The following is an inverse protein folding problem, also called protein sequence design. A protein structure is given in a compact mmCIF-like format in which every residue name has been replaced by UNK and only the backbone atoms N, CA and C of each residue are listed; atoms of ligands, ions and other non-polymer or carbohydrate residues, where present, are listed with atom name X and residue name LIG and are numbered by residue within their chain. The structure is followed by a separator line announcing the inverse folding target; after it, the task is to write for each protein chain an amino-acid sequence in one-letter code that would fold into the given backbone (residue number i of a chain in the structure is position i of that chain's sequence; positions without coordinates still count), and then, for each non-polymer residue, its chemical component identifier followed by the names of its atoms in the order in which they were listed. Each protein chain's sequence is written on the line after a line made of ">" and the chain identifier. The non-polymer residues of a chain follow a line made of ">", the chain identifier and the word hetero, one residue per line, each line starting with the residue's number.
data_IF_236187175550
#
_entry.id   IF_236187175550
#
_cell.length_a   1.000
_cell.length_b   1.000
_cell.length_c   1.000
_cell.angle_alpha   90.00
_cell.angle_beta   90.00
_cell.angle_gamma   90.00
#
_symmetry.space_group_name_H-M   'P 1'
#
loop_
_entity.id
_entity.type
_entity.pdbx_description
1 polymer ?
#
# COMPACT_ATOMS: atom_id res chain seq x y z
N UNK A 1 25.98 2.14 -4.98
CA UNK A 1 24.52 2.42 -5.39
C UNK A 1 24.01 0.89 -5.41
N UNK A 2 23.25 1.00 -4.40
CA UNK A 2 22.05 -0.68 -4.85
C UNK A 2 20.74 -0.33 -5.91
N UNK A 3 20.78 -1.18 -6.48
CA UNK A 3 19.50 -1.51 -7.57
C UNK A 3 18.70 -2.05 -6.54
N UNK A 4 17.42 -1.23 -6.75
CA UNK A 4 15.82 -1.30 -6.10
C UNK A 4 15.17 -2.53 -6.76
N UNK A 5 15.91 -2.45 -8.06
CA UNK A 5 14.93 -3.45 -9.06
C UNK A 5 16.10 -5.14 -8.49
N UNK A 6 17.27 -5.07 -7.73
CA UNK A 6 17.67 -6.30 -7.00
C UNK A 6 17.22 -6.73 -5.97
N UNK A 7 16.76 -5.47 -4.88
CA UNK A 7 16.07 -5.95 -3.33
C UNK A 7 15.21 -6.88 -3.65
N UNK A 8 15.34 -7.53 -2.39
CA UNK A 8 14.61 -8.61 -1.92
C UNK A 8 12.86 -7.94 -1.69
N UNK A 9 12.13 -8.54 -2.21
CA UNK A 9 10.32 -7.91 -2.18
C UNK A 9 9.99 -8.28 -1.25
N UNK A 10 8.97 -7.85 -0.34
CA UNK A 10 8.15 -8.40 0.73
C UNK A 10 6.71 -9.25 0.16
N UNK A 11 6.60 -10.32 -0.04
CA UNK A 11 5.42 -10.60 -0.68
C UNK A 11 4.60 -10.89 0.69
N UNK A 12 4.52 -11.16 1.74
CA UNK A 12 3.46 -11.44 2.51
C UNK A 12 4.12 -9.99 4.24
N UNK A 13 2.42 -10.11 4.83
CA UNK A 13 2.93 -9.75 6.24
C UNK A 13 3.91 -10.22 6.98
N UNK A 14 3.99 -11.63 7.14
CA UNK A 14 5.12 -12.51 7.98
C UNK A 14 6.76 -11.53 7.55
N UNK A 15 6.94 -11.67 6.35
CA UNK A 15 8.09 -11.07 5.77
C UNK A 15 8.12 -10.10 6.27
N UNK A 16 6.94 -8.82 6.28
CA UNK A 16 7.25 -7.26 6.87
C UNK A 16 7.67 -7.28 8.50
N UNK A 17 7.02 -8.13 9.26
CA UNK A 17 7.58 -8.20 10.28
C UNK A 17 8.59 -8.80 10.89
N UNK A 18 8.69 -9.76 10.12
CA UNK A 18 10.52 -10.21 10.44
C UNK A 18 11.49 -9.18 9.50
N UNK A 19 11.15 -8.63 8.67
CA UNK A 19 12.38 -7.62 8.42
C UNK A 19 12.70 -6.34 9.06
N UNK A 20 13.94 -6.61 9.82
CA UNK A 20 14.69 -5.73 10.68
C UNK A 20 14.61 -4.02 9.82
N UNK A 21 14.61 -4.04 8.43
CA UNK A 21 14.52 -3.01 7.95
C UNK A 21 14.25 -3.03 6.54
N UNK A 22 12.92 -2.00 6.08
CA UNK A 22 12.00 -1.81 4.98
C UNK A 22 12.11 -0.57 4.38
N UNK A 23 12.52 -0.90 2.96
CA UNK A 23 12.22 0.29 1.83
C UNK A 23 10.84 -0.17 1.86
N UNK A 24 10.40 1.53 1.60
CA UNK A 24 8.96 1.43 1.08
C UNK A 24 9.34 2.35 -0.37
N UNK A 25 9.24 1.75 -1.82
CA UNK A 25 8.94 2.66 -2.53
C UNK A 25 7.62 2.97 -3.68
N UNK A 26 7.80 4.26 -3.34
CA UNK A 26 6.42 4.84 -4.46
C UNK A 26 6.31 5.92 -5.72
N UNK A 27 5.41 6.21 -6.08
CA UNK A 27 5.38 7.19 -7.43
C UNK A 27 4.55 8.53 -7.00
N UNK A 28 4.92 9.89 -6.60
CA UNK A 28 4.54 11.08 -6.52
C UNK A 28 4.03 11.25 -8.01
N UNK A 29 2.92 11.10 -8.55
CA UNK A 29 2.22 12.60 -8.96
C UNK A 29 2.26 13.52 -8.60
N UNK A 30 2.88 15.00 -9.88
CA UNK A 30 3.04 16.31 -9.53
C UNK A 30 2.79 16.76 -10.86
N UNK A 31 1.87 16.01 -12.07
CA UNK A 31 1.04 16.46 -12.80
C UNK A 31 1.84 17.44 -14.08
N UNK A 32 1.09 18.01 -14.51
CA UNK A 32 1.46 19.39 -15.64
C UNK A 32 2.31 20.61 -14.87
N UNK A 33 3.66 19.69 -14.68
CA UNK A 33 4.52 21.22 -14.33
C UNK A 33 5.65 22.02 -15.27
N UNK A 34 5.48 23.39 -14.96
CA UNK A 34 6.16 24.04 -16.38
C UNK A 34 7.87 23.74 -16.78
N UNK A 35 7.93 23.71 -17.60
CA UNK A 35 9.33 23.54 -18.38
C UNK A 35 10.43 23.51 -16.76
N UNK A 36 10.79 24.67 -16.12
CA UNK A 36 11.86 24.99 -15.71
C UNK A 36 11.51 24.17 -13.95
N UNK A 37 10.22 23.86 -13.82
CA UNK A 37 9.70 23.22 -12.59
C UNK A 37 10.41 21.25 -13.00
N UNK A 38 9.91 21.36 -14.31
CA UNK A 38 10.23 19.52 -14.28
C UNK A 38 11.50 19.53 -14.71
N UNK A 39 12.44 20.50 -14.91
CA UNK A 39 14.18 20.28 -15.18
C UNK A 39 14.43 20.24 -13.61
N UNK A 40 13.97 20.89 -12.25
CA UNK A 40 14.70 21.42 -11.51
C UNK A 40 14.25 19.77 -10.50
N UNK A 41 12.59 19.55 -10.75
CA UNK A 41 12.82 18.22 -9.94
C UNK A 41 13.20 16.90 -10.52
N UNK A 42 13.55 16.82 -12.17
CA UNK A 42 14.76 15.95 -12.49
C UNK A 42 15.83 16.18 -12.51
N UNK A 43 16.71 17.21 -11.62
CA UNK A 43 18.55 17.20 -11.48
C UNK A 43 18.16 17.01 -9.69
N UNK A 44 17.32 17.33 -9.31
CA UNK A 44 17.26 17.72 -7.58
C UNK A 44 16.37 16.37 -6.93
N UNK A 45 15.52 15.83 -7.58
CA UNK A 45 14.43 14.73 -6.87
C UNK A 45 14.05 13.79 -7.44
N UNK A 46 15.19 13.15 -8.62
CA UNK A 46 15.14 11.97 -9.65
C UNK A 46 13.93 11.75 -10.28
N UNK A 47 13.22 13.21 -10.63
CA UNK A 47 12.07 12.92 -11.31
C UNK A 47 11.90 12.69 -12.77
N UNK A 48 11.02 12.08 -13.55
CA UNK A 48 11.08 11.53 -14.36
C UNK A 48 9.69 12.21 -15.28
N UNK A 49 9.47 12.31 -16.68
CA UNK A 49 8.35 12.39 -17.44
C UNK A 49 7.77 11.12 -18.02
N UNK A 50 6.76 10.55 -17.42
CA UNK A 50 5.82 9.57 -18.44
C UNK A 50 4.52 10.07 -18.98
N UNK A 51 4.11 10.05 -20.10
CA UNK A 51 2.74 10.21 -20.92
C UNK A 51 2.37 11.79 -20.54
N UNK A 52 3.90 12.69 -20.64
CA UNK A 52 2.99 14.04 -20.63
C UNK A 52 3.34 14.69 -18.86
N UNK A 53 3.35 13.79 -17.67
CA UNK A 53 3.16 14.06 -16.52
C UNK A 53 4.48 13.96 -16.07
N UNK A 54 4.71 14.35 -14.74
CA UNK A 54 5.77 14.58 -14.48
C UNK A 54 6.01 13.85 -13.06
N UNK A 55 6.77 12.73 -12.41
CA UNK A 55 6.69 12.00 -11.64
C UNK A 55 8.09 12.01 -11.10
N UNK A 56 7.82 11.86 -9.30
CA UNK A 56 8.79 11.64 -8.59
C UNK A 56 8.94 10.27 -7.91
N UNK A 57 10.11 9.62 -7.90
CA UNK A 57 9.81 8.21 -6.65
C UNK A 57 9.98 8.65 -5.49
N UNK A 58 9.53 8.22 -4.75
CA UNK A 58 9.43 8.01 -3.15
C UNK A 58 9.87 7.15 -2.71
N UNK A 59 11.24 7.00 -2.00
CA UNK A 59 11.34 6.55 -1.20
C UNK A 59 11.67 6.57 0.62
N UNK A 60 11.07 5.65 0.88
CA UNK A 60 10.59 5.87 2.42
C UNK A 60 11.68 4.72 3.23
N UNK A 61 12.36 4.72 4.12
CA UNK A 61 13.39 3.80 4.72
C UNK A 61 13.14 3.90 6.35
N UNK A 62 12.34 2.66 7.16
CA UNK A 62 12.46 2.09 8.45
C UNK A 62 12.35 1.24 8.75
N UNK A 63 12.20 0.70 10.29
CA UNK A 63 11.50 -0.77 10.88
C UNK A 63 10.14 -0.61 10.69
N UNK A 64 9.83 -1.89 10.22
CA UNK A 64 8.19 -2.62 10.32
C UNK A 64 7.21 -1.44 11.10
N UNK A 65 7.57 -1.44 12.31
CA UNK A 65 6.66 -0.69 13.27
C UNK A 65 6.69 1.13 13.21
N UNK A 66 8.01 1.40 12.73
CA UNK A 66 8.09 2.86 12.40
C UNK A 66 7.48 3.26 11.04
N UNK A 67 7.18 2.51 10.56
CA UNK A 67 6.08 2.51 9.33
C UNK A 67 4.90 2.46 9.42
N UNK A 68 4.26 1.60 10.08
CA UNK A 68 3.02 1.79 10.50
C UNK A 68 2.31 2.57 12.03
N UNK A 69 3.16 3.27 12.96
CA UNK A 69 3.32 4.58 13.68
C UNK A 69 2.93 5.63 13.09
N UNK A 70 3.78 5.78 11.69
CA UNK A 70 3.84 7.16 10.69
C UNK A 70 3.01 6.74 9.58
N UNK A 71 1.63 5.65 9.71
CA UNK A 71 0.83 5.73 8.79
C UNK A 71 -0.34 6.54 9.03
N UNK A 72 -0.81 7.47 7.84
CA UNK A 72 -1.70 8.55 7.80
C UNK A 72 -1.24 9.45 8.13
N UNK A 73 0.05 9.71 8.14
CA UNK A 73 1.15 11.11 8.52
C UNK A 73 0.79 11.36 7.13
N UNK A 74 1.39 12.84 6.75
CA UNK A 74 1.47 13.10 5.55
C UNK A 74 3.07 13.56 5.57
N UNK A 75 4.07 13.53 4.47
CA UNK A 75 4.88 13.40 4.29
C UNK A 75 5.10 14.64 3.17
N UNK A 76 5.36 16.08 3.72
CA UNK A 76 5.68 17.14 2.91
C UNK A 76 6.53 17.14 1.89
N UNK A 77 6.57 17.15 0.70
CA UNK A 77 7.21 17.10 -0.26
C UNK A 77 6.99 18.87 -0.37
N UNK A 78 8.38 19.57 0.05
CA UNK A 78 7.82 21.41 -0.52
C UNK A 78 9.06 21.51 -1.30
N UNK A 79 8.70 21.58 -2.74
CA UNK A 79 9.20 22.17 -3.92
C UNK A 79 9.89 23.54 -3.27
N UNK A 80 11.06 24.45 -3.64
CA UNK A 80 11.36 25.80 -3.22
C UNK A 80 10.63 26.69 -4.51
N UNK A 81 10.04 26.41 -5.12
CA UNK A 81 8.95 27.11 -6.27
C UNK A 81 8.13 27.37 -5.69
N UNK A 82 7.26 26.63 -4.49
CA UNK A 82 6.16 27.24 -4.27
C UNK A 82 5.06 26.06 -4.09
N UNK A 83 5.42 24.74 -4.82
CA UNK A 83 4.69 23.64 -4.91
C UNK A 83 4.81 23.20 -3.74
N UNK A 84 3.94 22.34 -3.18
CA UNK A 84 3.99 21.33 -2.17
C UNK A 84 2.63 20.06 -2.44
N UNK A 85 3.34 19.28 -2.23
CA UNK A 85 2.62 17.94 -2.00
C UNK A 85 2.75 16.87 -0.87
N UNK A 86 1.77 16.49 -0.68
CA UNK A 86 1.31 15.84 0.36
C UNK A 86 1.74 14.31 -0.01
N UNK A 87 2.37 13.37 0.20
CA UNK A 87 2.13 12.09 0.62
C UNK A 87 2.04 11.14 1.81
N UNK A 88 0.77 10.24 1.88
CA UNK A 88 0.87 9.73 3.12
C UNK A 88 0.54 8.07 2.93
N UNK A 89 1.04 7.31 3.72
CA UNK A 89 1.09 5.87 3.98
C UNK A 89 -0.08 5.81 4.29
N UNK A 90 -1.06 4.73 3.66
CA UNK A 90 -1.77 4.53 4.22
C UNK A 90 -2.27 3.81 5.19
N UNK A 91 -0.98 3.10 5.61
CA UNK A 91 -1.12 1.76 6.51
C UNK A 91 -1.30 0.33 5.79
N UNK A 92 -2.61 0.55 4.49
CA UNK A 92 -2.43 -0.91 4.17
C UNK A 92 -1.64 -1.47 4.04
N UNK A 93 -1.21 -2.39 4.13
CA UNK A 93 -0.11 -3.67 4.01
C UNK A 93 -0.62 -4.34 2.98
N UNK A 94 -1.65 -4.58 2.69
CA UNK A 94 -1.78 -5.62 1.69
C UNK A 94 -1.56 -5.07 0.28
N UNK A 95 -2.16 -3.74 0.28
CA UNK A 95 -2.23 -3.02 -0.49
C UNK A 95 -0.83 -2.64 -1.44
N UNK A 96 -0.06 -2.52 -0.22
CA UNK A 96 1.34 -2.09 -0.67
C UNK A 96 2.24 -3.33 -1.09
N UNK A 97 1.90 -4.55 -0.26
CA UNK A 97 2.42 -5.40 -1.05
C UNK A 97 1.93 -6.29 -2.45
N UNK A 98 0.57 -5.81 -2.77
CA UNK A 98 0.16 -6.11 -3.95
C UNK A 98 0.65 -5.53 -4.93
N UNK A 99 1.34 -4.20 -4.70
CA UNK A 99 1.54 -3.26 -5.68
C UNK A 99 3.15 -3.35 -5.25
N UNK A 100 3.35 -4.28 -4.94
CA UNK A 100 4.99 -4.57 -4.66
C UNK A 100 5.81 -3.29 -4.55
N UNK A 101 5.44 -2.55 -3.69
CA UNK A 101 6.12 -1.40 -3.14
C UNK A 101 7.34 -1.65 -1.46
N UNK A 102 6.89 -2.89 -1.09
CA UNK A 102 7.75 -3.27 0.13
C UNK A 102 8.95 -3.81 -0.29
N UNK A 103 10.38 -3.61 -0.04
CA UNK A 103 11.38 -4.26 -0.04
C UNK A 103 12.27 -4.29 1.36
N UNK A 104 12.54 -5.81 1.67
CA UNK A 104 13.61 -6.11 2.77
C UNK A 104 14.86 -5.26 2.10
N UNK A 105 15.32 -4.36 3.26
CA UNK A 105 16.62 -3.79 3.03
C UNK A 105 17.66 -3.75 4.38
N UNK A 106 17.43 -5.32 4.98
CA UNK A 106 17.96 -5.68 6.12
C UNK A 106 19.39 -5.64 6.00
N UNK A 107 19.71 -6.21 5.01
CA UNK A 107 21.64 -6.91 4.66
C UNK A 107 22.39 -5.21 4.51
N UNK A 108 21.56 -3.79 4.13
CA UNK A 108 22.17 -2.59 4.50
C UNK A 108 22.23 -1.90 5.60
N UNK A 109 21.66 -2.48 6.39
CA UNK A 109 21.14 -1.26 7.73
C UNK A 109 22.79 -0.89 8.31
N UNK A 110 23.66 -1.82 8.47
CA UNK A 110 25.16 -1.10 8.94
C UNK A 110 26.07 -0.78 7.54
N UNK A 111 25.81 -0.21 6.63
CA UNK A 111 26.22 0.59 5.60
C UNK A 111 26.56 1.50 5.89
N UNK A 112 27.86 2.66 5.58
CA UNK A 112 27.74 3.67 5.66
C UNK A 112 26.82 4.62 4.90
N UNK A 113 26.30 4.49 4.46
CA UNK A 113 24.92 5.38 3.65
C UNK A 113 24.53 4.39 2.60
N UNK A 114 22.57 4.31 2.75
CA UNK A 114 21.55 3.89 1.59
C UNK A 114 21.94 4.38 0.59
N UNK A 115 22.90 4.17 -0.66
CA UNK A 115 22.74 5.35 -2.02
C UNK A 115 21.66 4.35 -3.25
N UNK A 116 20.47 4.56 -3.69
CA UNK A 116 19.93 4.39 -4.58
C UNK A 116 20.07 4.73 -6.82
N UNK A 117 20.71 3.53 -6.84
CA UNK A 117 20.12 3.80 -8.13
C UNK A 117 19.32 4.14 -9.06
N UNK A 118 19.19 5.42 -9.96
CA UNK A 118 18.51 6.00 -10.69
C UNK A 118 17.70 4.82 -11.46
N UNK A 119 16.69 4.46 -10.95
CA UNK A 119 16.11 3.08 -12.28
C UNK A 119 14.80 3.76 -13.10
N UNK A 120 14.77 4.63 -13.70
CA UNK A 120 13.58 5.05 -14.43
C UNK A 120 12.68 4.51 -14.76
N UNK A 121 12.83 3.42 -15.66
CA UNK A 121 12.46 1.99 -16.73
C UNK A 121 11.82 1.66 -15.84
N UNK A 122 12.67 1.20 -14.28
CA UNK A 122 12.30 -0.07 -13.72
C UNK A 122 10.80 0.33 -12.80
N UNK A 123 11.12 1.95 -12.32
CA UNK A 123 10.08 2.59 -11.77
C UNK A 123 8.91 2.77 -12.39
N UNK A 124 9.17 3.97 -14.26
CA UNK A 124 7.94 3.56 -15.12
C UNK A 124 6.96 2.04 -15.01
N UNK A 125 7.41 0.98 -15.35
CA UNK A 125 7.21 -0.28 -15.76
C UNK A 125 6.48 -1.45 -14.11
N UNK A 126 7.27 -1.00 -13.15
CA UNK A 126 6.45 -1.53 -11.68
C UNK A 126 5.43 -0.44 -11.32
N UNK A 127 5.64 0.58 -11.53
CA UNK A 127 4.48 1.65 -10.71
C UNK A 127 3.33 2.14 -12.01
N UNK A 128 3.69 2.86 -12.87
CA UNK A 128 3.21 3.68 -13.25
C UNK A 128 2.23 2.07 -14.86
N UNK A 129 2.80 2.09 -15.85
CA UNK A 129 2.75 1.30 -17.20
C UNK A 129 2.19 -0.15 -16.35
N UNK A 130 2.64 -0.64 -15.36
CA UNK A 130 2.18 -2.23 -14.80
C UNK A 130 1.49 -1.88 -13.34
N UNK A 131 0.64 -0.82 -13.19
CA UNK A 131 -0.17 -0.40 -12.55
C UNK A 131 -1.53 -1.47 -12.27
N UNK A 132 -2.05 -1.87 -11.38
CA UNK A 132 -3.34 -2.47 -11.36
C UNK A 132 -4.13 -1.87 -9.89
N UNK A 133 -5.10 -1.40 -10.33
CA UNK A 133 -6.00 -1.53 -9.20
C UNK A 133 -6.29 -2.64 -7.36
N UNK A 134 -6.00 -2.23 -6.35
CA UNK A 134 -5.94 -3.32 -5.28
C UNK A 134 -7.37 -3.27 -5.25
N UNK A 135 -8.09 -4.31 -5.29
CA UNK A 135 -9.29 -4.69 -4.94
C UNK A 135 -8.99 -5.47 -3.38
N UNK A 136 -9.46 -5.09 -2.88
CA UNK A 136 -9.42 -5.91 -1.25
C UNK A 136 -10.04 -7.36 -1.12
N UNK A 137 -9.30 -8.05 -1.43
CA UNK A 137 -10.22 -9.29 -0.87
C UNK A 137 -11.19 -9.79 -0.61
N UNK A 138 -12.65 -9.41 -0.95
CA UNK A 138 -13.55 -9.81 -0.07
C UNK A 138 -13.80 -10.51 0.73
N UNK A 139 -13.91 -10.14 2.16
CA UNK A 139 -13.92 -11.20 2.74
C UNK A 139 -14.95 -12.14 2.65
N UNK A 140 -14.30 -13.44 2.66
CA UNK A 140 -15.01 -14.75 2.18
C UNK A 140 -16.08 -14.56 3.28
N UNK A 141 -17.35 -14.52 3.24
CA UNK A 141 -18.27 -14.45 3.80
C UNK A 141 -18.89 -16.04 4.08
N UNK A 142 -18.09 -16.62 5.41
CA UNK A 142 -18.28 -17.49 6.18
C UNK A 142 -19.30 -18.88 5.19
N UNK A 143 -18.42 -19.31 4.32
CA UNK A 143 -19.10 -20.51 4.17
C UNK A 143 -19.32 -21.41 5.63
N UNK A 144 -19.41 -21.39 6.43
CA UNK A 144 -19.61 -21.67 7.63
C UNK A 144 -20.85 -20.37 8.53
N UNK A 145 -22.17 -20.35 8.01
CA UNK A 145 -22.98 -19.54 8.16
C UNK A 145 -24.20 -20.81 8.21
N UNK A 146 -24.20 -21.42 10.24
CA UNK A 146 -25.33 -22.15 10.31
C UNK A 146 -26.64 -21.67 9.64
N UNK A 147 -27.55 -22.60 9.47
CA UNK A 147 -28.97 -22.38 9.36
C UNK A 147 -29.38 -21.44 10.24
N UNK A 148 -30.02 -20.86 10.47
CA UNK A 148 -30.43 -20.13 11.84
C UNK A 148 -32.29 -21.26 12.27
N UNK A 149 -32.36 -22.13 12.36
CA UNK A 149 -32.94 -22.91 12.90
C UNK A 149 -34.49 -22.35 13.10
N UNK A 150 -35.14 -22.60 12.76
CA UNK A 150 -36.61 -22.26 12.81
C UNK A 150 -36.95 -22.27 14.33
N UNK A 151 -37.60 -20.89 14.42
CA UNK A 151 -38.47 -21.16 15.96
C UNK A 151 -39.49 -22.17 16.01
N UNK A 152 -39.45 -22.80 16.32
CA UNK A 152 -39.95 -24.12 17.02
C UNK A 152 -41.46 -23.66 17.96
N UNK A 153 -42.69 -23.24 17.98
CA UNK A 153 -43.59 -22.72 18.94
C UNK A 153 -44.21 -21.76 18.52
N UNK A 154 -43.89 -20.82 17.41
CA UNK A 154 -44.90 -19.57 17.31
C UNK A 154 -46.01 -19.85 16.38
N UNK A 155 -46.40 -21.02 15.82
CA UNK A 155 -47.51 -21.53 15.31
C UNK A 155 -48.60 -22.28 16.24
N UNK A 156 -49.72 -21.56 16.62
CA UNK A 156 -50.87 -21.98 17.32
C UNK A 156 -51.26 -23.15 16.85
N UNK A 157 -51.17 -24.30 16.59
CA UNK A 157 -52.26 -25.46 16.92
C UNK A 157 -53.92 -25.32 16.94
N UNK A 158 -53.93 -24.83 15.25
CA UNK A 158 -55.71 -24.67 15.22
C UNK A 158 -55.96 -26.02 15.01
N UNK A 159 -56.63 -26.97 16.25
CA UNK A 159 -57.39 -28.21 15.70
C UNK A 159 -57.28 -29.09 16.96
N UNK A 160 -56.84 -28.83 18.11
CA UNK A 160 -57.61 -29.67 19.12
C UNK A 160 -58.33 -28.80 20.25
N UNK A 161 -59.45 -29.66 19.85
CA UNK A 161 -60.60 -29.18 21.02
C UNK A 161 -60.58 -29.83 22.65
N UNK A 162 -60.39 -29.37 23.34
CA UNK A 162 -60.38 -29.84 24.29
C UNK A 162 -61.41 -30.93 24.97
N UNK A 163 -60.95 -31.95 25.65
CA UNK A 163 -62.03 -33.07 26.03
C UNK A 163 -62.37 -33.13 26.96
N UNK A 164 -63.82 -32.55 27.32
CA UNK A 164 -64.06 -32.39 28.25
C UNK A 164 -63.62 -34.22 29.20
N UNK A 165 -63.53 -33.95 30.80
CA UNK A 165 -64.05 -34.83 31.77
C UNK A 165 -65.01 -34.47 32.53
N UNK A 166 -66.24 -35.36 32.37
CA UNK A 166 -67.58 -35.48 33.08
C UNK A 166 -68.16 -33.90 32.96
#
# INVERSE_FOLDING_TARGET
>A
MIRISQLPLIQNPGQFYTAEHILLVDVLLVGDAPRQMREYIKNTHGGFIYEKKTYIPITLTGTPESMLANAGKPIVFRFDRGFENHYHFDGNLNAAIWHKKLYNISAFIHGPSIQFEREEDFIINRYLAGYRAYHEPGNEEKLLAIPKSPLVGVQAMKGLKPVRKN
#
